data_IF_500824330764
#
_entry.id   IF_500824330764
#
_cell.length_a   1.000
_cell.length_b   1.000
_cell.length_c   1.000
_cell.angle_alpha   90.00
_cell.angle_beta   90.00
_cell.angle_gamma   90.00
#
_symmetry.space_group_name_H-M   'P 1'
#
loop_
_entity.id
_entity.type
_entity.pdbx_description
1 polymer ?
#
# COMPACT_ATOMS: atom_id res chain seq x y z
N UNK A 1 14.75 -15.73 -4.15
CA UNK A 1 15.22 -14.58 -2.84
C UNK A 1 15.48 -12.99 -3.61
N UNK A 2 14.13 -12.23 -3.56
CA UNK A 2 14.45 -11.03 -4.65
C UNK A 2 15.49 -10.25 -3.64
N UNK A 3 17.00 -10.38 -3.99
CA UNK A 3 17.96 -9.47 -3.27
C UNK A 3 17.54 -7.85 -3.95
N UNK A 4 16.61 -7.35 -3.27
CA UNK A 4 17.07 -5.85 -3.27
C UNK A 4 17.75 -5.28 -2.79
N UNK A 5 18.83 -4.42 -3.99
CA UNK A 5 20.13 -3.88 -3.51
C UNK A 5 19.79 -2.48 -3.17
N UNK A 6 20.16 -2.88 -1.67
CA UNK A 6 19.67 -1.48 -1.16
C UNK A 6 21.02 0.10 -1.90
N UNK A 7 20.52 0.66 -1.79
CA UNK A 7 21.17 2.13 -2.40
C UNK A 7 21.85 2.76 -1.08
N UNK A 8 23.30 2.74 -1.06
CA UNK A 8 24.17 3.32 -0.17
C UNK A 8 23.95 4.75 -0.13
N UNK A 9 23.55 5.55 0.46
CA UNK A 9 23.74 7.13 0.70
C UNK A 9 24.85 7.40 1.43
N UNK A 10 25.51 7.86 0.74
CA UNK A 10 27.17 8.79 0.96
C UNK A 10 26.80 9.85 2.32
N UNK A 11 26.99 9.67 3.83
CA UNK A 11 26.94 10.22 4.38
C UNK A 11 27.89 10.93 4.79
N UNK A 12 27.96 12.54 3.89
CA UNK A 12 29.48 13.72 4.69
C UNK A 12 28.47 14.17 5.89
N UNK A 13 29.44 14.08 7.32
CA UNK A 13 28.27 15.16 8.28
C UNK A 13 29.61 16.59 8.35
N UNK A 14 28.91 17.46 7.99
CA UNK A 14 30.21 18.60 7.75
C UNK A 14 29.14 19.65 9.18
N UNK A 15 29.44 20.11 10.25
CA UNK A 15 28.99 20.95 11.19
C UNK A 15 27.13 20.70 11.54
N UNK A 16 26.46 21.99 10.62
CA UNK A 16 25.12 21.67 10.71
C UNK A 16 24.12 21.35 10.32
N UNK A 17 24.79 20.84 9.10
CA UNK A 17 24.01 20.22 7.95
C UNK A 17 23.97 18.75 7.71
N UNK A 18 23.20 18.05 7.80
CA UNK A 18 23.11 16.80 7.02
C UNK A 18 23.41 16.60 5.57
N UNK A 19 24.36 16.01 4.94
CA UNK A 19 24.45 16.05 3.57
C UNK A 19 24.07 14.51 3.36
N UNK A 20 22.80 14.23 2.42
CA UNK A 20 22.21 12.91 1.71
C UNK A 20 22.34 12.81 0.38
N UNK A 21 23.47 11.95 0.18
CA UNK A 21 23.26 11.20 -1.51
C UNK A 21 22.70 10.04 -1.86
N UNK A 22 21.17 10.54 -2.38
CA UNK A 22 20.62 9.48 -2.79
C UNK A 22 21.35 9.53 -4.07
N UNK A 23 21.69 8.38 -4.61
CA UNK A 23 22.25 8.03 -6.07
C UNK A 23 21.49 6.74 -6.40
N UNK A 24 20.86 7.70 -7.51
CA UNK A 24 20.11 6.53 -8.32
C UNK A 24 20.96 5.33 -9.01
N UNK A 25 20.49 3.98 -8.93
CA UNK A 25 21.00 3.13 -9.67
C UNK A 25 21.54 3.51 -11.33
N UNK A 26 22.84 3.77 -11.47
CA UNK A 26 23.19 3.29 -13.23
C UNK A 26 22.22 4.44 -14.16
N UNK A 27 23.11 5.00 -14.80
CA UNK A 27 22.93 5.68 -15.98
C UNK A 27 22.20 4.66 -16.87
N UNK A 28 20.82 4.43 -17.04
CA UNK A 28 20.12 3.52 -17.29
C UNK A 28 20.09 3.88 -19.18
N UNK A 29 19.91 5.42 -18.98
CA UNK A 29 19.47 6.15 -19.87
C UNK A 29 20.52 6.12 -20.79
N UNK A 30 21.78 5.81 -20.46
CA UNK A 30 22.82 5.84 -21.30
C UNK A 30 23.06 4.45 -22.13
N UNK A 31 22.83 3.13 -21.46
CA UNK A 31 22.48 2.15 -22.36
C UNK A 31 21.45 1.96 -23.19
N UNK A 32 20.11 2.40 -22.38
CA UNK A 32 18.59 2.32 -23.03
C UNK A 32 18.12 3.60 -23.75
N UNK A 33 19.17 4.41 -24.83
CA UNK A 33 19.03 5.38 -25.39
C UNK A 33 17.61 5.59 -26.62
N UNK A 34 17.09 6.42 -26.32
CA UNK A 34 15.66 7.32 -26.81
C UNK A 34 15.67 6.09 -28.55
N UNK A 35 14.55 5.27 -28.70
CA UNK A 35 13.93 5.05 -30.05
C UNK A 35 14.63 3.66 -30.15
N UNK A 36 15.87 3.36 -29.42
CA UNK A 36 16.47 2.13 -29.33
C UNK A 36 15.57 0.80 -29.44
N UNK A 37 16.33 -0.25 -30.32
CA UNK A 37 15.32 -1.65 -30.05
C UNK A 37 14.78 -1.97 -28.23
N UNK A 38 15.64 -1.69 -27.08
CA UNK A 38 15.58 -1.51 -25.77
C UNK A 38 14.62 -0.54 -25.58
N UNK A 39 14.87 0.67 -25.65
CA UNK A 39 13.84 1.96 -25.12
C UNK A 39 12.21 1.41 -25.55
N UNK A 40 12.19 0.89 -27.36
CA UNK A 40 11.19 0.34 -27.52
C UNK A 40 10.13 -0.67 -27.33
N UNK A 41 11.00 -1.82 -26.56
CA UNK A 41 10.54 -2.37 -25.37
C UNK A 41 10.13 -2.71 -24.61
N UNK A 42 10.92 -1.43 -23.29
CA UNK A 42 11.02 -0.72 -22.11
C UNK A 42 10.08 -0.18 -22.13
N UNK A 43 9.29 0.67 -22.82
CA UNK A 43 7.66 1.46 -23.04
C UNK A 43 6.73 0.47 -23.14
N UNK A 44 7.22 -0.58 -24.71
CA UNK A 44 5.95 -2.04 -23.97
C UNK A 44 5.63 -2.24 -22.84
N UNK A 45 6.45 -2.40 -22.14
CA UNK A 45 6.43 -2.95 -20.31
C UNK A 45 6.14 -2.15 -19.84
N UNK A 46 6.57 -0.86 -19.59
CA UNK A 46 6.19 -0.10 -18.67
C UNK A 46 6.84 0.00 -17.53
N UNK A 47 6.94 -1.19 -16.70
CA UNK A 47 7.22 -1.52 -15.29
C UNK A 47 7.69 -2.73 -15.65
N UNK A 48 8.80 -3.30 -14.82
CA UNK A 48 8.93 -4.83 -14.06
C UNK A 48 7.89 -4.95 -13.73
N UNK A 49 7.52 -6.72 -12.97
CA UNK A 49 6.24 -7.36 -12.88
C UNK A 49 6.81 -7.98 -11.80
N UNK A 50 6.70 -7.80 -10.31
CA UNK A 50 6.91 -8.50 -9.07
C UNK A 50 5.66 -9.86 -9.13
N UNK A 51 5.96 -11.19 -9.56
CA UNK A 51 5.20 -11.89 -9.29
C UNK A 51 5.54 -13.06 -7.66
N UNK A 52 5.10 -13.85 -7.01
CA UNK A 52 5.90 -14.25 -5.53
C UNK A 52 6.76 -14.87 -5.71
N UNK A 53 7.72 -15.67 -6.79
CA UNK A 53 8.92 -16.11 -6.88
C UNK A 53 10.16 -15.78 -8.02
N UNK A 54 9.62 -14.89 -8.82
CA UNK A 54 10.42 -14.71 -9.92
C UNK A 54 9.99 -13.28 -9.82
N UNK A 55 10.86 -12.07 -11.46
CA UNK A 55 10.81 -10.89 -11.64
C UNK A 55 10.21 -11.02 -13.49
N UNK A 56 9.10 -10.05 -13.87
CA UNK A 56 9.29 -10.43 -14.96
C UNK A 56 10.09 -9.11 -15.57
N UNK A 57 11.57 -8.33 -15.97
CA UNK A 57 12.00 -7.54 -15.90
C UNK A 57 11.66 -6.32 -17.54
N UNK A 58 11.28 -5.53 -16.94
CA UNK A 58 11.23 -4.33 -17.69
C UNK A 58 12.60 -4.02 -19.08
N UNK A 59 13.92 -4.79 -18.39
CA UNK A 59 14.97 -4.20 -18.79
C UNK A 59 15.47 -5.75 -18.94
N UNK A 60 16.53 -6.30 -19.57
CA UNK A 60 17.24 -7.39 -19.83
C UNK A 60 18.15 -7.67 -18.97
N UNK A 61 18.08 -8.72 -18.64
CA UNK A 61 18.92 -9.04 -17.02
C UNK A 61 20.22 -8.49 -16.88
N UNK A 62 21.00 -8.97 -17.85
CA UNK A 62 22.14 -8.69 -18.13
C UNK A 62 22.29 -6.84 -18.01
N UNK A 63 21.48 -6.13 -18.37
CA UNK A 63 21.50 -4.73 -17.91
C UNK A 63 20.72 -4.82 -16.40
N UNK A 64 19.62 -5.44 -15.85
CA UNK A 64 18.97 -4.87 -14.37
C UNK A 64 19.93 -5.01 -13.36
N UNK A 65 20.58 -6.42 -13.75
CA UNK A 65 21.58 -7.13 -12.70
C UNK A 65 22.59 -7.32 -12.48
N UNK A 66 23.40 -6.73 -14.14
CA UNK A 66 24.84 -6.69 -14.72
C UNK A 66 25.35 -5.17 -14.52
N UNK A 67 25.01 -4.83 -15.79
CA UNK A 67 25.97 -3.44 -16.14
C UNK A 67 25.11 -2.32 -15.05
N UNK A 68 24.20 -2.00 -14.72
CA UNK A 68 22.83 -1.36 -14.09
C UNK A 68 22.74 -1.67 -12.82
N UNK A 69 23.87 -2.92 -11.92
CA UNK A 69 23.31 -2.65 -10.75
C UNK A 69 24.44 -2.66 -10.17
N UNK A 70 24.64 -1.49 -8.69
CA UNK A 70 26.11 -1.40 -7.89
C UNK A 70 26.62 -2.20 -7.27
N UNK A 71 27.03 -3.03 -7.98
CA UNK A 71 27.85 -4.53 -7.03
C UNK A 71 28.89 -3.56 -6.37
N UNK A 72 29.23 -3.98 -5.59
CA UNK A 72 30.41 -3.68 -4.42
C UNK A 72 31.66 -3.20 -5.57
N UNK A 73 32.69 -2.69 -4.98
CA UNK A 73 34.12 -2.17 -5.20
C UNK A 73 34.28 -2.23 -6.93
N UNK A 74 33.08 -1.59 -7.81
CA UNK A 74 33.18 -1.55 -9.47
C UNK A 74 32.52 -0.36 -9.04
N UNK A 75 33.12 0.45 -9.96
CA UNK A 75 32.94 1.67 -10.87
C UNK A 75 31.51 1.65 -11.14
N UNK A 76 31.04 2.78 -11.10
CA UNK A 76 29.39 3.02 -11.87
C UNK A 76 29.13 4.44 -12.29
N UNK A 77 28.55 4.67 -13.43
CA UNK A 77 27.84 5.18 -13.96
C UNK A 77 26.56 5.91 -13.35
N UNK A 78 26.63 7.10 -12.54
CA UNK A 78 24.73 7.18 -11.68
C UNK A 78 24.76 8.80 -12.24
N UNK A 79 23.27 8.38 -12.15
CA UNK A 79 22.49 10.04 -11.58
C UNK A 79 22.52 9.99 -10.39
N UNK A 80 23.34 11.47 -9.88
CA UNK A 80 22.68 11.60 -8.43
C UNK A 80 22.26 12.52 -7.97
N UNK A 81 21.16 13.05 -6.77
CA UNK A 81 20.74 14.15 -6.43
C UNK A 81 21.28 14.25 -5.28
N UNK A 82 22.11 14.96 -4.78
CA UNK A 82 22.68 15.66 -4.05
C UNK A 82 22.11 16.54 -2.93
N UNK A 83 21.82 16.64 -1.58
CA UNK A 83 21.19 17.89 -0.80
C UNK A 83 21.83 17.65 0.66
N UNK A 84 21.55 19.06 0.79
CA UNK A 84 22.05 19.65 2.29
C UNK A 84 20.37 19.47 2.84
N UNK A 85 20.35 19.08 3.77
CA UNK A 85 19.36 18.81 4.44
C UNK A 85 19.41 19.87 6.05
N UNK A 86 18.39 20.36 6.68
CA UNK A 86 18.13 21.14 7.65
C UNK A 86 18.27 20.49 8.79
N UNK A 87 17.94 20.39 10.39
CA UNK A 87 17.21 20.34 11.16
C UNK A 87 15.70 19.84 11.66
N UNK A 88 15.11 20.20 10.71
CA UNK A 88 13.76 20.88 9.90
C UNK A 88 13.27 19.56 9.11
N UNK A 89 14.16 18.91 8.34
CA UNK A 89 14.09 18.23 7.00
C UNK A 89 13.95 18.70 5.53
N UNK A 90 14.25 19.97 5.64
CA UNK A 90 13.94 21.03 4.62
C UNK A 90 15.15 20.72 3.94
N UNK A 91 15.21 20.51 2.22
CA UNK A 91 15.93 20.48 1.81
C UNK A 91 16.17 22.40 1.33
N UNK A 92 18.07 22.47 2.17
CA UNK A 92 18.31 24.15 1.52
C UNK A 92 19.09 23.99 0.50
N UNK A 93 19.85 23.56 -0.37
CA UNK A 93 20.86 22.92 -1.42
C UNK A 93 21.11 21.99 -2.07
N UNK A 94 20.63 21.54 -3.24
CA UNK A 94 20.86 20.37 -3.83
C UNK A 94 22.12 20.61 -5.14
N UNK A 95 22.50 19.50 -5.59
CA UNK A 95 22.69 19.07 -7.21
C UNK A 95 22.36 18.08 -7.59
N UNK A 96 21.92 18.13 -8.66
CA UNK A 96 21.49 16.70 -9.67
C UNK A 96 22.30 16.56 -10.95
N UNK A 97 22.57 15.82 -11.40
CA UNK A 97 23.60 15.51 -12.40
C UNK A 97 24.60 13.77 -12.47
N UNK A 98 25.34 13.69 -13.33
CA UNK A 98 25.95 12.92 -13.98
C UNK A 98 27.23 12.60 -12.32
N UNK A 99 27.61 11.14 -12.44
CA UNK A 99 28.39 10.97 -11.14
C UNK A 99 28.64 9.49 -11.48
N UNK A 100 30.55 9.28 -11.15
CA UNK A 100 30.82 8.19 -11.11
C UNK A 100 30.72 7.64 -9.45
N UNK A 101 30.16 6.48 -9.17
CA UNK A 101 30.40 5.56 -7.58
C UNK A 101 30.98 4.55 -7.59
N UNK A 102 31.81 4.48 -6.20
CA UNK A 102 31.95 2.72 -6.08
C UNK A 102 31.36 2.52 -4.64
N UNK A 103 30.55 1.28 -4.93
CA UNK A 103 29.95 1.22 -3.73
C UNK A 103 31.11 0.17 -2.86
N UNK A 104 31.03 0.16 -1.53
CA UNK A 104 31.88 -0.69 -0.54
C UNK A 104 30.95 -1.71 -0.27
N UNK A 105 29.78 -1.95 -0.01
CA UNK A 105 28.81 -2.59 0.70
C UNK A 105 27.60 -2.82 -0.05
N UNK A 106 27.02 -4.02 -0.37
CA UNK A 106 26.44 -4.43 -0.88
C UNK A 106 25.12 -4.87 0.77
N UNK A 107 24.35 -4.29 1.12
CA UNK A 107 23.45 -4.18 2.25
C UNK A 107 22.20 -4.88 1.94
N UNK A 108 21.49 -5.76 3.00
CA UNK A 108 20.16 -6.37 2.57
C UNK A 108 19.56 -5.32 4.16
N UNK A 109 18.18 -5.42 3.85
CA UNK A 109 17.35 -4.56 4.97
C UNK A 109 17.61 -5.58 6.05
N UNK A 110 17.38 -6.66 6.09
CA UNK A 110 17.52 -7.70 7.59
C UNK A 110 18.96 -7.36 7.92
N UNK A 111 20.11 -7.03 7.45
CA UNK A 111 21.53 -6.76 8.14
C UNK A 111 21.27 -5.78 8.48
N UNK A 112 20.60 -4.41 7.88
CA UNK A 112 21.09 -3.20 8.76
C UNK A 112 19.66 -3.22 9.70
N UNK A 113 18.41 -3.80 9.85
CA UNK A 113 17.88 -4.78 10.97
C UNK A 113 18.37 -4.68 11.81
N UNK A 114 18.97 -5.63 11.67
CA UNK A 114 20.10 -7.00 12.63
C UNK A 114 21.00 -5.76 13.39
N UNK A 115 21.66 -4.80 12.29
CA UNK A 115 22.31 -3.92 13.26
C UNK A 115 21.89 -2.87 14.50
N UNK A 116 20.32 -2.14 13.71
CA UNK A 116 19.84 -1.46 14.59
C UNK A 116 19.23 -1.91 15.08
N UNK A 117 19.12 -3.65 15.83
CA UNK A 117 18.66 -4.19 16.95
C UNK A 117 19.77 -4.40 17.55
N UNK A 118 20.76 -3.92 17.38
CA UNK A 118 22.02 -4.01 18.55
C UNK A 118 22.37 -5.74 17.94
N UNK A 119 22.57 -6.29 17.73
CA UNK A 119 23.25 -7.59 16.46
C UNK A 119 24.63 -7.19 16.47
N UNK A 120 25.15 -7.97 17.50
CA UNK A 120 26.63 -8.06 17.82
C UNK A 120 27.20 -8.26 16.54
N UNK A 121 27.30 -9.81 15.62
CA UNK A 121 27.62 -10.33 14.67
C UNK A 121 27.87 -9.16 13.88
N UNK A 122 26.19 -8.55 13.11
CA UNK A 122 26.66 -8.02 12.28
C UNK A 122 27.02 -6.70 12.59
N UNK A 123 27.03 -5.89 13.71
CA UNK A 123 27.77 -4.75 14.03
C UNK A 123 29.62 -4.75 13.69
N UNK A 124 29.78 -5.99 14.21
CA UNK A 124 31.39 -6.44 14.23
C UNK A 124 31.44 -6.62 12.74
N UNK A 125 30.80 -7.30 11.94
CA UNK A 125 31.01 -7.60 10.76
C UNK A 125 31.06 -6.13 9.43
N UNK A 126 30.26 -5.23 9.92
CA UNK A 126 29.67 -3.90 9.60
C UNK A 126 30.46 -2.87 10.25
N UNK A 127 31.27 -2.66 10.77
CA UNK A 127 31.81 -1.45 11.79
C UNK A 127 32.32 -0.48 11.34
N UNK A 128 32.88 -0.58 9.91
CA UNK A 128 33.22 0.64 9.27
C UNK A 128 31.96 1.53 9.11
N UNK A 129 30.52 1.02 8.71
CA UNK A 129 29.33 1.74 8.36
C UNK A 129 28.69 1.76 9.11
N UNK A 130 28.83 1.41 10.70
CA UNK A 130 27.84 1.62 11.68
C UNK A 130 27.21 3.03 11.93
N UNK A 131 28.64 4.47 12.31
CA UNK A 131 28.23 5.54 12.36
C UNK A 131 27.53 6.08 11.50
N UNK A 132 27.57 5.49 9.72
CA UNK A 132 26.90 6.23 9.03
C UNK A 132 25.72 5.83 8.99
N UNK A 133 24.75 4.08 9.00
CA UNK A 133 23.75 4.06 9.61
C UNK A 133 22.97 4.74 10.98
N UNK A 134 23.99 4.98 11.89
CA UNK A 134 23.33 5.35 12.69
C UNK A 134 22.31 7.05 12.26
N UNK A 135 23.58 8.08 11.32
CA UNK A 135 23.18 9.09 10.98
C UNK A 135 22.03 9.26 10.01
N UNK A 136 21.68 7.51 9.19
CA UNK A 136 20.60 7.82 8.22
C UNK A 136 19.47 7.31 9.00
N UNK A 137 19.35 6.73 10.16
CA UNK A 137 18.50 6.65 10.76
C UNK A 137 17.61 8.20 11.69
N UNK A 138 18.44 9.05 12.30
CA UNK A 138 18.39 9.89 12.52
C UNK A 138 17.59 11.21 11.02
N UNK A 139 18.41 10.88 10.40
CA UNK A 139 18.12 11.84 9.22
C UNK A 139 16.31 11.08 8.85
N UNK A 140 16.51 9.72 8.57
CA UNK A 140 14.71 9.02 8.50
C UNK A 140 14.08 9.85 9.63
N UNK A 141 14.21 9.50 11.14
CA UNK A 141 13.44 10.20 11.68
C UNK A 141 13.12 11.52 11.70
N UNK A 142 13.76 12.33 11.08
CA UNK A 142 13.42 14.13 10.88
C UNK A 142 12.99 14.38 9.97
N UNK A 143 12.99 13.57 8.30
CA UNK A 143 12.03 13.61 7.47
C UNK A 143 10.56 13.00 7.15
N UNK A 144 10.69 11.79 8.12
CA UNK A 144 9.63 11.38 8.76
C UNK A 144 8.76 12.04 9.51
N UNK A 145 9.24 13.34 10.37
CA UNK A 145 8.63 13.73 11.28
C UNK A 145 7.90 14.93 10.57
N UNK A 146 9.10 15.88 9.46
CA UNK A 146 8.75 16.96 8.81
C UNK A 146 7.52 16.18 7.73
N UNK A 147 7.58 15.33 6.97
CA UNK A 147 6.49 14.49 6.02
C UNK A 147 4.68 14.42 6.85
N UNK A 148 4.86 13.75 7.62
CA UNK A 148 4.01 13.91 9.30
C UNK A 148 3.30 15.60 9.33
N UNK A 149 4.17 16.52 9.79
CA UNK A 149 3.48 18.03 9.80
C UNK A 149 3.33 18.51 8.64
N UNK A 150 3.19 17.89 7.53
CA UNK A 150 3.31 18.81 6.31
C UNK A 150 1.71 17.73 5.96
N UNK A 151 0.94 17.19 6.32
CA UNK A 151 0.04 16.32 6.61
C UNK A 151 0.39 14.95 5.40
N UNK A 152 1.49 14.17 5.44
CA UNK A 152 1.77 13.06 4.47
C UNK A 152 0.49 11.94 5.41
N UNK A 153 -0.30 11.37 4.59
CA UNK A 153 -0.87 10.19 5.42
C UNK A 153 -0.08 8.69 5.20
N UNK A 154 0.20 8.10 6.05
CA UNK A 154 0.93 7.35 6.26
C UNK A 154 -0.13 5.81 6.51
N UNK A 155 -0.75 5.11 5.39
CA UNK A 155 -1.04 3.69 5.30
C UNK A 155 -0.14 2.40 5.34
N UNK A 156 0.14 1.89 6.31
CA UNK A 156 0.31 1.22 6.99
C UNK A 156 -0.83 0.08 6.33
N UNK A 157 -0.52 -1.26 5.65
CA UNK A 157 -1.31 -2.24 5.19
C UNK A 157 -0.35 -3.30 4.93
N UNK A 158 -1.03 -4.19 6.09
CA UNK A 158 -0.28 -5.39 6.08
C UNK A 158 -0.13 -6.42 4.32
N UNK A 159 1.19 -6.60 4.44
CA UNK A 159 1.31 -7.15 3.14
C UNK A 159 1.66 -9.20 3.22
N UNK A 160 1.42 -9.57 2.53
CA UNK A 160 1.60 -11.05 2.57
C UNK A 160 3.12 -11.39 1.12
N UNK A 161 3.55 -11.96 2.17
CA UNK A 161 5.10 -12.97 1.84
C UNK A 161 4.87 -14.35 1.69
N UNK A 162 4.43 -14.56 1.01
CA UNK A 162 4.18 -15.70 0.20
C UNK A 162 5.62 -16.78 -0.37
N UNK A 163 6.19 -17.99 0.95
CA UNK A 163 6.91 -18.47 0.63
C UNK A 163 6.72 -20.30 -0.09
N UNK A 164 7.65 -20.02 -1.54
CA UNK A 164 7.40 -21.15 -2.06
C UNK A 164 8.44 -22.00 -1.75
N UNK A 165 8.47 -22.99 -2.79
CA UNK A 165 9.74 -24.16 -2.52
C UNK A 165 9.67 -24.20 -3.94
N UNK A 166 10.86 -25.35 -4.35
CA UNK A 166 11.89 -25.19 -5.56
C UNK A 166 11.10 -25.27 -6.82
N UNK A 167 9.47 -26.09 -6.41
CA UNK A 167 9.02 -26.10 -7.44
C UNK A 167 8.00 -24.93 -7.64
N UNK A 168 8.39 -24.15 -7.19
CA UNK A 168 7.09 -23.14 -7.26
C UNK A 168 5.98 -22.97 -6.53
N UNK A 169 5.60 -24.38 -5.27
CA UNK A 169 4.65 -24.77 -4.75
C UNK A 169 4.46 -23.60 -3.31
N UNK A 170 3.22 -22.57 -2.95
CA UNK A 170 3.61 -21.97 -2.17
C UNK A 170 3.71 -23.38 -0.30
N UNK A 171 4.48 -22.51 0.41
CA UNK A 171 4.32 -24.09 1.69
C UNK A 171 4.01 -23.13 2.48
N UNK A 172 4.31 -21.63 3.03
CA UNK A 172 3.63 -20.85 3.90
C UNK A 172 2.99 -19.63 3.97
N UNK A 173 2.35 -18.90 4.05
CA UNK A 173 1.94 -17.55 3.60
C UNK A 173 2.14 -16.59 5.50
N UNK A 174 3.22 -15.39 4.91
CA UNK A 174 3.78 -14.70 6.39
C UNK A 174 3.60 -13.06 6.33
N UNK A 175 3.21 -12.61 7.39
CA UNK A 175 2.97 -10.95 7.15
C UNK A 175 4.27 -10.80 6.77
N UNK A 176 4.73 -9.83 6.39
CA UNK A 176 5.88 -8.83 6.04
C UNK A 176 6.17 -7.95 7.02
N UNK A 177 6.50 -8.13 7.44
CA UNK A 177 7.44 -7.11 8.41
C UNK A 177 8.24 -5.76 7.51
N UNK A 178 7.78 -4.74 8.09
CA UNK A 178 8.69 -3.55 7.30
C UNK A 178 9.52 -3.02 8.48
N UNK A 179 10.83 -3.36 9.10
CA UNK A 179 11.57 -2.87 9.46
C UNK A 179 11.98 -1.41 9.35
N UNK A 180 12.62 -0.89 10.27
CA UNK A 180 13.40 0.45 10.02
C UNK A 180 14.35 1.18 8.88
N UNK A 181 14.79 -0.25 8.36
CA UNK A 181 15.63 -0.11 7.31
C UNK A 181 14.92 0.13 6.14
N UNK A 182 14.13 -0.34 6.20
CA UNK A 182 13.02 -0.23 4.85
C UNK A 182 12.46 0.68 4.55
N UNK A 183 11.49 1.40 5.95
CA UNK A 183 10.98 2.94 5.86
C UNK A 183 12.48 3.98 5.40
N UNK A 184 13.41 3.73 6.34
CA UNK A 184 14.20 4.82 6.36
C UNK A 184 15.05 5.15 4.41
N UNK A 185 14.59 3.85 3.87
CA UNK A 185 15.33 4.19 2.02
C UNK A 185 14.52 4.73 1.70
N UNK A 186 13.17 4.16 2.26
CA UNK A 186 11.82 4.40 1.35
C UNK A 186 11.69 6.56 1.87
N UNK A 187 12.39 6.82 2.85
CA UNK A 187 12.32 8.44 2.97
C UNK A 187 13.10 9.35 2.31
N UNK A 188 14.44 8.21 2.03
CA UNK A 188 15.18 9.19 1.13
C UNK A 188 15.49 9.24 -0.23
N UNK A 189 14.23 8.00 -0.90
CA UNK A 189 13.49 7.82 -2.04
C UNK A 189 12.60 8.88 -2.23
N UNK A 190 12.06 8.95 -1.32
CA UNK A 190 10.86 10.22 -1.28
C UNK A 190 11.54 11.53 -1.80
N UNK A 191 12.84 11.62 -0.14
CA UNK A 191 13.44 13.23 -0.67
C UNK A 191 13.83 13.30 -1.80
N UNK A 192 14.00 12.43 -2.76
CA UNK A 192 15.30 12.40 -3.74
C UNK A 192 14.08 13.10 -4.84
N UNK A 193 13.18 11.97 -4.86
CA UNK A 193 11.84 11.83 -6.62
C UNK A 193 11.40 13.40 -5.75
N UNK A 194 10.78 14.42 -4.79
CA UNK A 194 10.40 15.32 -4.77
C UNK A 194 11.53 16.86 -5.28
N UNK A 195 12.85 16.24 -4.35
CA UNK A 195 13.73 17.54 -4.72
C UNK A 195 13.85 17.39 -6.80
N UNK A 196 14.08 16.28 -6.76
CA UNK A 196 13.92 16.11 -8.74
C UNK A 196 12.75 17.07 -9.36
N UNK A 197 11.62 17.15 -8.75
CA UNK A 197 10.55 17.46 -9.20
C UNK A 197 10.60 18.86 -9.24
N UNK A 198 11.10 18.97 -7.86
CA UNK A 198 10.68 20.39 -7.85
C UNK A 198 11.62 21.64 -8.32
N UNK A 199 13.11 20.85 -8.74
CA UNK A 199 14.22 21.42 -9.38
C UNK A 199 13.52 21.89 -10.81
N UNK A 200 12.67 21.05 -11.33
CA UNK A 200 12.85 20.94 -13.15
C UNK A 200 11.19 21.83 -12.95
N UNK A 201 10.40 21.94 -11.99
CA UNK A 201 9.28 22.72 -11.98
C UNK A 201 9.51 24.12 -11.91
N UNK A 202 10.69 24.19 -11.01
CA UNK A 202 11.23 25.80 -10.77
C UNK A 202 11.53 26.35 -12.44
N UNK A 203 12.27 25.61 -12.76
CA UNK A 203 13.05 25.98 -14.17
C UNK A 203 12.22 26.00 -15.25
N UNK A 204 10.77 25.89 -15.10
CA UNK A 204 9.67 25.78 -15.99
C UNK A 204 9.55 24.89 -17.37
N UNK A 205 10.18 24.01 -16.91
CA UNK A 205 11.09 22.80 -18.07
C UNK A 205 9.34 21.78 -18.51
N UNK A 206 8.85 21.45 -19.45
CA UNK A 206 8.38 20.15 -19.89
C UNK A 206 9.10 19.06 -18.84
N UNK A 207 8.22 18.43 -18.14
CA UNK A 207 8.55 17.44 -17.25
C UNK A 207 7.43 15.98 -16.75
N UNK A 208 7.91 14.90 -16.50
CA UNK A 208 6.59 13.66 -16.22
C UNK A 208 6.55 13.90 -14.49
N UNK A 209 5.36 14.47 -14.01
CA UNK A 209 5.05 14.23 -12.57
C UNK A 209 4.28 13.31 -12.19
N UNK A 210 4.32 12.63 -10.87
CA UNK A 210 3.36 11.56 -10.46
C UNK A 210 2.55 11.97 -9.47
N UNK A 211 1.58 12.52 -9.91
CA UNK A 211 0.54 13.08 -8.98
C UNK A 211 -0.39 12.13 -8.28
N UNK A 212 -1.19 12.56 -7.20
CA UNK A 212 -2.22 12.20 -6.48
C UNK A 212 -3.11 12.90 -5.86
N UNK A 213 -4.06 13.17 -7.23
CA UNK A 213 -5.16 14.72 -6.48
C UNK A 213 -5.89 13.92 -5.19
N UNK A 214 -6.48 15.10 -4.55
CA UNK A 214 -7.37 14.94 -3.53
C UNK A 214 -8.55 14.26 -3.78
N UNK A 215 -8.99 13.31 -2.77
CA UNK A 215 -9.78 12.36 -2.98
C UNK A 215 -11.52 13.15 -3.28
N UNK A 216 -12.14 12.49 -4.26
CA UNK A 216 -13.55 13.04 -4.15
C UNK A 216 -14.17 13.18 -3.34
N UNK A 217 -15.51 14.41 -3.16
CA UNK A 217 -16.52 14.55 -2.27
C UNK A 217 -17.40 13.07 -1.84
N UNK A 218 -17.72 12.40 -2.67
CA UNK A 218 -18.70 11.57 -2.69
C UNK A 218 -18.19 10.46 -1.55
N UNK A 219 -16.67 10.02 -2.50
CA UNK A 219 -16.20 8.85 -1.56
C UNK A 219 -15.63 9.27 -0.37
N UNK A 220 -15.29 10.14 -0.06
CA UNK A 220 -14.95 10.99 1.05
C UNK A 220 -15.70 10.87 2.32
N UNK A 221 -17.29 11.19 1.37
CA UNK A 221 -18.46 11.38 2.40
C UNK A 221 -18.53 9.77 3.25
N UNK A 222 -18.90 9.18 2.52
CA UNK A 222 -18.70 7.76 2.37
C UNK A 222 -18.02 7.27 3.69
N UNK A 223 -16.74 7.49 3.42
CA UNK A 223 -15.58 7.22 4.92
C UNK A 223 -16.19 7.91 6.35
N UNK A 224 -16.56 9.19 5.87
CA UNK A 224 -16.99 9.90 6.92
C UNK A 224 -18.05 9.18 7.75
N UNK A 225 -19.17 8.94 7.09
CA UNK A 225 -20.51 8.43 7.28
C UNK A 225 -19.95 7.22 8.18
N UNK A 226 -19.10 6.26 7.51
CA UNK A 226 -18.66 5.41 8.39
C UNK A 226 -17.65 4.72 9.48
N UNK A 227 -17.20 6.39 9.56
CA UNK A 227 -16.31 6.57 10.72
C UNK A 227 -17.87 7.19 12.10
N UNK A 228 -18.41 7.84 11.27
CA UNK A 228 -19.27 8.17 12.09
C UNK A 228 -19.94 7.27 12.71
N UNK A 229 -20.53 6.07 12.42
CA UNK A 229 -21.03 5.04 12.86
C UNK A 229 -20.24 3.87 13.54
N UNK A 230 -19.24 3.97 14.14
CA UNK A 230 -18.19 4.01 15.27
C UNK A 230 -18.48 5.02 16.44
N UNK A 231 -19.43 6.00 15.96
CA UNK A 231 -19.29 7.18 17.16
C UNK A 231 -18.45 8.01 17.02
N UNK A 232 -17.10 7.52 16.03
CA UNK A 232 -15.86 8.94 16.16
C UNK A 232 -16.88 10.08 15.32
N UNK A 233 -15.93 11.40 16.01
CA UNK A 233 -15.99 12.30 15.49
C UNK A 233 -14.93 13.52 14.17
N UNK A 234 -16.09 13.48 13.01
CA UNK A 234 -15.02 13.69 12.02
C UNK A 234 -15.20 15.38 11.94
N UNK A 235 -13.85 16.08 12.42
CA UNK A 235 -14.01 17.62 11.94
C UNK A 235 -14.05 17.95 10.56
N UNK A 236 -14.74 18.37 9.83
CA UNK A 236 -15.31 18.81 8.56
C UNK A 236 -16.13 18.16 8.28
N UNK A 237 -16.21 19.16 6.69
CA UNK A 237 -17.28 18.36 5.68
C UNK A 237 -16.37 17.66 4.84
N UNK A 238 -17.11 16.69 3.50
CA UNK A 238 -16.30 16.20 2.42
C UNK A 238 -15.47 17.37 1.38
N UNK A 239 -15.89 18.08 1.54
CA UNK A 239 -15.67 19.18 0.60
C UNK A 239 -14.32 20.27 1.31
N UNK A 240 -14.43 19.69 2.33
CA UNK A 240 -13.32 21.20 3.85
C UNK A 240 -12.46 20.63 4.60
N UNK A 241 -12.61 18.80 4.82
CA UNK A 241 -12.11 18.55 5.54
C UNK A 241 -10.07 17.98 4.80
N UNK A 242 -8.82 18.98 6.08
CA UNK A 242 -7.53 18.64 6.02
C UNK A 242 -7.18 17.33 6.22
N UNK A 243 -6.00 17.31 5.51
CA UNK A 243 -5.29 16.10 5.45
C UNK A 243 -4.51 16.05 7.31
N UNK A 244 -4.84 16.99 7.99
CA UNK A 244 -4.56 17.22 9.35
C UNK A 244 -5.58 16.44 9.99
N UNK A 245 -6.73 16.87 9.64
CA UNK A 245 -7.74 16.42 10.36
C UNK A 245 -8.17 14.94 10.11
N UNK A 246 -7.94 14.40 8.74
CA UNK A 246 -7.74 12.74 8.52
C UNK A 246 -6.59 12.32 9.59
N UNK A 247 -5.44 12.68 9.42
CA UNK A 247 -4.52 12.01 10.34
C UNK A 247 -4.43 12.05 11.85
N UNK A 248 -5.21 13.15 12.13
CA UNK A 248 -5.35 13.23 13.97
C UNK A 248 -6.75 12.28 14.23
N UNK A 249 -7.43 11.76 12.96
CA UNK A 249 -8.65 11.21 12.99
C UNK A 249 -7.81 9.66 13.48
N UNK A 250 -6.77 9.69 12.65
CA UNK A 250 -6.69 7.95 12.30
C UNK A 250 -5.58 7.80 13.37
N UNK A 251 -4.72 8.46 14.41
CA UNK A 251 -3.90 8.38 15.30
C UNK A 251 -5.07 8.39 16.62
N UNK A 252 -5.77 8.90 16.48
CA UNK A 252 -7.04 8.70 17.61
C UNK A 252 -7.24 7.61 17.75
N UNK A 253 -7.65 6.19 16.33
CA UNK A 253 -8.10 4.85 16.09
C UNK A 253 -7.01 3.98 16.31
N UNK A 254 -5.94 4.83 16.59
CA UNK A 254 -4.56 3.25 15.94
C UNK A 254 -4.55 2.14 16.65
N UNK A 255 -5.00 2.76 17.98
CA UNK A 255 -4.83 0.73 18.77
C UNK A 255 -6.69 0.22 19.25
N UNK A 256 -7.07 0.80 18.63
CA UNK A 256 -8.62 0.19 18.38
C UNK A 256 -8.51 -0.53 17.35
N UNK A 257 -9.96 -1.62 17.33
CA UNK A 257 -10.00 -3.47 16.67
C UNK A 257 -10.19 -2.87 15.68
N UNK A 258 -10.72 -1.70 15.04
CA UNK A 258 -11.27 -1.23 14.13
C UNK A 258 -10.11 -0.12 13.22
N UNK A 259 -8.92 0.21 13.83
CA UNK A 259 -8.38 0.96 13.10
C UNK A 259 -7.76 0.16 11.39
N UNK A 260 -7.46 -0.73 11.28
CA UNK A 260 -7.23 -1.24 9.94
C UNK A 260 -8.20 -1.26 8.88
N UNK A 261 -9.77 -1.32 9.32
CA UNK A 261 -10.88 -1.17 8.58
C UNK A 261 -10.81 0.25 8.60
N UNK A 262 -10.58 1.33 9.24
CA UNK A 262 -11.02 2.22 8.84
C UNK A 262 -9.80 2.65 7.94
N UNK A 263 -8.50 2.31 7.97
CA UNK A 263 -7.44 2.75 7.26
C UNK A 263 -7.51 2.18 5.93
N UNK A 264 -8.00 1.00 5.67
CA UNK A 264 -8.84 0.76 4.61
C UNK A 264 -9.46 1.24 3.78
N UNK A 265 -11.05 1.84 4.51
CA UNK A 265 -11.51 2.69 3.98
C UNK A 265 -11.43 4.04 3.69
N UNK A 266 -10.41 4.87 4.12
CA UNK A 266 -9.71 6.02 3.64
C UNK A 266 -8.93 5.55 2.46
N UNK A 267 -7.86 5.08 2.63
CA UNK A 267 -7.60 4.41 1.34
C UNK A 267 -8.32 4.00 -0.01
N UNK A 268 -9.15 3.24 0.47
CA UNK A 268 -10.39 2.93 -0.86
C UNK A 268 -11.20 4.96 -1.57
N UNK A 269 -11.20 5.79 -0.64
CA UNK A 269 -11.67 6.98 -0.83
C UNK A 269 -10.78 7.73 -1.50
N UNK A 270 -9.42 7.57 -1.76
CA UNK A 270 -8.73 8.67 -2.03
C UNK A 270 -8.86 7.78 -3.90
N UNK A 271 -8.26 8.81 -4.70
CA UNK A 271 -7.76 8.48 -6.08
C UNK A 271 -6.65 7.77 -6.32
N UNK A 272 -6.53 7.31 -7.11
CA UNK A 272 -5.00 6.84 -7.97
C UNK A 272 -4.17 8.08 -8.43
N UNK A 273 -2.80 7.10 -7.51
CA UNK A 273 -2.02 8.00 -8.21
C UNK A 273 -1.55 8.06 -10.10
N UNK A 274 -1.22 8.42 -10.53
CA UNK A 274 -0.68 8.60 -12.08
C UNK A 274 0.17 9.63 -12.57
N UNK A 275 0.73 9.08 -13.46
CA UNK A 275 1.74 10.26 -14.17
C UNK A 275 1.15 11.19 -15.14
N UNK A 276 1.98 12.37 -15.58
CA UNK A 276 1.01 13.30 -15.82
C UNK A 276 2.27 14.44 -16.40
N UNK A 277 1.72 15.09 -17.20
CA UNK A 277 2.95 16.26 -17.69
C UNK A 277 2.45 17.65 -17.29
N UNK A 278 0.98 17.88 -16.11
CA UNK A 278 0.96 18.57 -15.61
C UNK A 278 0.92 18.30 -13.65
N UNK A 279 1.59 19.31 -13.13
CA UNK A 279 2.24 19.06 -11.67
C UNK A 279 0.61 19.36 -10.94
N UNK A 280 -0.21 18.23 -10.30
CA UNK A 280 -0.93 18.68 -9.44
C UNK A 280 -0.80 18.15 -7.74
N UNK A 281 0.13 18.19 -7.44
CA UNK A 281 0.78 17.61 -6.18
C UNK A 281 0.64 16.11 -6.09
N UNK A 282 0.97 15.66 -4.73
CA UNK A 282 0.96 14.29 -4.43
C UNK A 282 0.11 14.55 -3.34
N UNK A 283 -1.50 14.21 -2.97
CA UNK A 283 -1.68 14.50 -1.83
C UNK A 283 -1.60 13.22 -0.97
N UNK A 284 -1.57 12.09 -1.16
CA UNK A 284 -0.99 10.72 0.22
C UNK A 284 0.27 11.46 0.84
N UNK A 285 1.08 11.79 -0.08
CA UNK A 285 2.44 12.38 0.57
C UNK A 285 2.72 13.69 0.99
N UNK A 286 1.20 14.89 0.89
CA UNK A 286 1.69 15.94 1.49
C UNK A 286 2.85 16.80 0.46
N UNK A 287 2.84 16.53 -0.72
CA UNK A 287 4.55 16.68 -1.31
C UNK A 287 3.50 17.82 -2.69
N UNK A 288 4.11 18.85 -2.64
CA UNK A 288 3.84 20.07 -3.80
C UNK A 288 4.26 19.84 -4.94
N UNK A 289 5.67 18.46 -5.08
CA UNK A 289 6.37 18.26 -6.14
C UNK A 289 6.53 16.95 -6.05
N UNK A 290 6.07 16.35 -6.97
CA UNK A 290 6.22 14.67 -6.70
C UNK A 290 6.83 13.74 -7.99
N UNK A 291 8.16 13.63 -8.32
CA UNK A 291 8.10 12.72 -10.12
C UNK A 291 8.18 11.07 -9.17
N UNK A 292 9.13 10.44 -10.03
CA UNK A 292 9.72 9.19 -10.03
C UNK A 292 11.26 9.07 -10.68
N UNK A 293 12.06 9.50 -9.80
CA UNK A 293 13.10 9.40 -10.54
C UNK A 293 14.44 8.06 -9.75
N UNK A 294 14.18 7.32 -8.84
CA UNK A 294 14.94 6.44 -7.91
C UNK A 294 15.07 5.27 -8.42
N UNK A 295 14.20 4.79 -10.01
CA UNK A 295 13.99 3.42 -9.86
C UNK A 295 14.19 2.93 -11.48
N UNK A 296 15.36 3.88 -12.50
CA UNK A 296 15.03 3.45 -13.64
C UNK A 296 15.15 1.92 -14.14
N UNK A 297 15.57 1.04 -13.55
CA UNK A 297 15.59 -0.53 -14.23
C UNK A 297 14.32 -1.18 -13.72
N UNK A 298 13.36 -0.44 -13.51
CA UNK A 298 11.98 -0.95 -13.09
C UNK A 298 10.55 -0.33 -13.54
N UNK A 299 10.75 0.78 -13.74
CA UNK A 299 9.75 1.55 -13.96
C UNK A 299 10.53 2.40 -15.31
N UNK A 300 9.44 2.52 -16.56
CA UNK A 300 9.66 3.83 -17.63
C UNK A 300 9.59 4.92 -17.42
N UNK A 301 8.83 6.07 -16.16
CA UNK A 301 8.93 7.33 -16.27
C UNK A 301 10.46 7.49 -15.46
N UNK A 302 10.76 6.78 -14.65
CA UNK A 302 12.10 7.15 -13.92
C UNK A 302 13.32 6.82 -15.31
N UNK A 303 13.27 6.28 -16.00
CA UNK A 303 14.00 6.31 -17.01
C UNK A 303 13.89 7.40 -17.92
N UNK A 304 12.94 7.71 -17.96
CA UNK A 304 12.49 9.30 -19.26
C UNK A 304 13.13 10.38 -18.01
N UNK A 305 12.77 10.36 -16.92
CA UNK A 305 13.35 11.16 -15.97
C UNK A 305 14.60 11.69 -15.54
N UNK A 306 15.59 10.67 -15.99
CA UNK A 306 17.26 10.22 -16.13
C UNK A 306 17.66 10.76 -17.45
N UNK A 307 16.94 10.38 -18.65
CA UNK A 307 17.31 11.59 -19.95
C UNK A 307 16.74 13.01 -19.83
N UNK A 308 15.86 13.14 -19.46
CA UNK A 308 15.60 14.79 -19.17
C UNK A 308 16.28 15.46 -18.02
N UNK A 309 17.14 14.88 -17.50
CA UNK A 309 17.65 15.65 -16.13
C UNK A 309 19.47 15.31 -17.17
N UNK A 310 19.62 14.45 -18.13
CA UNK A 310 21.16 14.56 -18.83
C UNK A 310 20.98 15.11 -19.99
N UNK A 311 19.64 15.81 -21.17
CA UNK A 311 19.53 16.34 -22.23
C UNK A 311 18.78 17.84 -21.43
N UNK A 312 18.72 18.09 -20.87
CA UNK A 312 18.52 19.38 -20.28
C UNK A 312 19.96 20.23 -19.63
N UNK A 313 20.58 19.56 -19.11
CA UNK A 313 21.68 19.80 -18.27
C UNK A 313 22.92 20.23 -19.90
N UNK A 314 22.66 19.77 -21.10
CA UNK A 314 23.23 20.05 -22.54
C UNK A 314 22.36 21.05 -23.30
N UNK A 315 21.15 20.85 -23.67
CA UNK A 315 20.63 21.77 -24.25
C UNK A 315 18.66 21.70 -23.82
N UNK A 316 18.70 22.88 -22.80
CA UNK A 316 17.37 22.88 -22.26
C UNK A 316 16.22 23.24 -23.19
N UNK A 317 16.85 24.51 -23.78
CA UNK A 317 15.79 24.91 -24.96
C UNK A 317 14.98 23.86 -26.23
N UNK A 318 16.14 23.27 -27.02
CA UNK A 318 15.89 22.49 -27.81
C UNK A 318 15.60 21.10 -27.56
N UNK A 319 15.93 20.80 -26.34
CA UNK A 319 15.02 19.39 -25.79
C UNK A 319 13.59 19.54 -24.92
N UNK A 320 14.11 20.92 -24.11
CA UNK A 320 11.89 21.18 -24.17
C UNK A 320 11.01 21.11 -24.79
N UNK A 321 10.47 21.28 -26.41
CA UNK A 321 10.11 21.04 -27.50
C UNK A 321 9.50 19.77 -27.77
N UNK A 322 10.82 18.72 -27.68
CA UNK A 322 11.10 17.59 -27.41
C UNK A 322 9.57 16.84 -26.83
N UNK A 323 10.56 17.21 -25.46
CA UNK A 323 9.69 16.70 -24.22
C UNK A 323 8.26 17.08 -23.76
N UNK A 324 7.62 18.12 -24.32
CA UNK A 324 6.56 18.50 -24.12
C UNK A 324 5.67 17.56 -25.26
N UNK A 325 6.18 17.23 -26.41
CA UNK A 325 5.47 16.34 -27.58
C UNK A 325 5.55 14.85 -26.81
N UNK A 326 6.41 14.71 -26.34
CA UNK A 326 6.22 13.06 -26.20
C UNK A 326 5.51 13.08 -24.50
N UNK A 327 5.71 13.53 -23.97
CA UNK A 327 5.85 13.55 -22.51
C UNK A 327 3.86 12.97 -22.10
N UNK A 328 3.01 13.81 -22.65
CA UNK A 328 1.16 13.28 -22.33
C UNK A 328 1.16 11.93 -22.49
N UNK A 329 1.66 11.39 -24.16
CA UNK A 329 1.25 10.23 -24.62
C UNK A 329 2.23 8.94 -23.57
N UNK A 330 3.92 9.21 -23.32
CA UNK A 330 4.33 8.58 -22.13
C UNK A 330 3.67 8.13 -21.06
N UNK A 331 3.25 9.37 -19.97
CA UNK A 331 2.76 9.39 -18.86
C UNK A 331 1.34 8.72 -19.23
N UNK A 332 0.76 8.90 -20.35
CA UNK A 332 -0.40 7.95 -19.69
C UNK A 332 -0.61 5.98 -19.95
N UNK A 333 0.15 6.09 -21.01
CA UNK A 333 0.94 4.91 -21.65
C UNK A 333 1.52 3.82 -19.71
N UNK A 334 2.58 5.09 -18.88
CA UNK A 334 2.86 4.58 -18.20
C UNK A 334 2.07 4.13 -16.65
N UNK A 335 0.88 4.95 -16.92
CA UNK A 335 0.10 4.86 -15.87
C UNK A 335 -0.89 3.50 -16.19
N UNK A 336 -1.25 3.50 -16.99
CA UNK A 336 -1.95 1.85 -18.01
C UNK A 336 -0.79 1.01 -17.96
N UNK A 337 -0.12 1.10 -17.95
CA UNK A 337 0.92 -0.43 -17.61
C UNK A 337 1.24 -0.76 -16.38
N UNK A 338 1.51 0.56 -15.65
CA UNK A 338 1.75 0.00 -13.84
C UNK A 338 0.56 -0.73 -13.70
N UNK A 339 -0.88 -0.21 -13.89
CA UNK A 339 -2.33 -0.77 -13.55
C UNK A 339 -2.08 -1.97 -13.94
N UNK A 340 -1.86 -2.61 -15.28
CA UNK A 340 -1.87 -4.04 -15.67
C UNK A 340 -1.07 -4.59 -14.83
N UNK A 341 0.52 -4.12 -14.50
CA UNK A 341 1.50 -4.84 -13.76
C UNK A 341 1.05 -5.36 -12.02
N UNK A 342 0.41 -4.54 -11.45
CA UNK A 342 -0.81 -4.57 -10.10
C UNK A 342 -1.44 -5.33 -10.21
N UNK A 343 -2.19 -5.26 -11.76
CA UNK A 343 -3.50 -6.15 -11.45
C UNK A 343 -3.28 -7.88 -11.48
N UNK A 344 -1.84 -8.20 -12.40
CA UNK A 344 -1.09 -9.41 -12.83
C UNK A 344 -0.70 -10.12 -11.38
N UNK A 345 0.12 -9.15 -10.90
CA UNK A 345 0.52 -9.41 -9.85
C UNK A 345 -0.40 -9.94 -8.37
N UNK A 346 -1.43 -8.80 -8.46
CA UNK A 346 -2.76 -9.84 -7.81
C UNK A 346 -3.05 -10.93 -7.40
N UNK A 347 -3.47 -10.91 -9.12
CA UNK A 347 -3.76 -12.17 -9.43
C UNK A 347 -3.18 -13.24 -9.26
N UNK A 348 -2.15 -13.33 -9.61
CA UNK A 348 -0.99 -14.39 -8.91
C UNK A 348 -1.10 -14.76 -7.73
N UNK A 349 -1.20 -13.24 -6.48
CA UNK A 349 -0.56 -13.59 -5.46
C UNK A 349 -2.66 -13.99 -4.87
N UNK A 350 -3.02 -13.84 -5.23
CA UNK A 350 -4.86 -14.57 -4.81
C UNK A 350 -4.43 -15.70 -5.79
N UNK A 351 -3.97 -16.58 -6.80
CA UNK A 351 -4.26 -17.79 -7.00
C UNK A 351 -2.96 -18.89 -6.59
N UNK A 352 -1.93 -17.85 -5.91
CA UNK A 352 -1.06 -18.67 -4.69
C UNK A 352 -1.90 -19.05 -3.60
N UNK A 353 -2.15 -18.46 -2.84
CA UNK A 353 -3.27 -18.34 -1.87
C UNK A 353 -4.05 -19.01 -1.98
N UNK A 354 -4.90 -19.13 -3.03
CA UNK A 354 -5.80 -20.20 -3.50
C UNK A 354 -5.33 -21.70 -3.35
N UNK A 355 -3.78 -22.01 -4.03
CA UNK A 355 -3.43 -22.65 -3.93
C UNK A 355 -2.76 -23.53 -2.71
N UNK A 356 -2.43 -22.73 -1.83
CA UNK A 356 -1.59 -23.27 -0.60
C UNK A 356 -3.05 -23.15 0.71
N UNK A 357 -4.25 -22.69 0.55
CA UNK A 357 -5.23 -22.96 0.81
C UNK A 357 -6.15 -24.12 0.44
N UNK A 358 -5.79 -24.90 -0.33
CA UNK A 358 -6.51 -26.29 -0.61
C UNK A 358 -6.13 -27.15 0.00
N UNK A 359 -4.75 -27.26 0.80
CA UNK A 359 -4.67 -28.13 1.67
C UNK A 359 -5.30 -28.36 2.85
N UNK A 360 -6.18 -27.35 3.41
CA UNK A 360 -6.65 -26.85 4.53
C UNK A 360 -8.35 -26.61 4.06
N UNK A 361 -8.68 -27.02 2.80
CA UNK A 361 -10.52 -27.73 2.61
C UNK A 361 -10.94 -28.20 3.50
N UNK A 362 -12.35 -27.60 4.72
CA UNK A 362 -12.97 -28.45 5.69
C UNK A 362 -12.64 -28.03 6.95
N UNK A 363 -11.32 -27.47 7.08
CA UNK A 363 -10.47 -26.85 8.57
C UNK A 363 -11.47 -25.45 8.79
N UNK A 364 -11.53 -25.27 9.76
CA UNK A 364 -12.16 -24.11 10.75
C UNK A 364 -10.97 -22.91 11.20
N UNK A 365 -11.29 -21.82 10.57
CA UNK A 365 -10.46 -20.58 11.23
C UNK A 365 -11.20 -19.41 11.81
N UNK A 366 -10.26 -18.61 12.49
CA UNK A 366 -10.57 -17.56 13.08
C UNK A 366 -10.25 -16.41 12.11
N UNK A 367 -11.07 -15.52 11.70
CA UNK A 367 -10.90 -13.89 10.90
C UNK A 367 -11.64 -13.68 11.32
N UNK A 368 -11.46 -12.19 10.49
CA UNK A 368 -12.29 -11.05 10.32
C UNK A 368 -13.10 -10.36 9.25
N UNK A 369 -14.15 -9.78 9.29
CA UNK A 369 -14.64 -9.08 8.36
C UNK A 369 -14.13 -8.53 7.64
N UNK A 370 -13.39 -8.21 6.38
CA UNK A 370 -12.68 -7.27 5.76
C UNK A 370 -13.73 -6.40 4.81
N UNK A 371 -14.56 -6.75 4.12
CA UNK A 371 -15.52 -6.27 3.16
C UNK A 371 -16.91 -6.88 3.25
N UNK A 372 -18.26 -6.26 3.36
CA UNK A 372 -19.17 -6.28 2.98
C UNK A 372 -19.77 -5.64 1.92
N UNK A 373 -20.60 -6.53 1.15
CA UNK A 373 -20.93 -6.73 -0.27
C UNK A 373 -22.46 -6.85 -0.51
N UNK A 374 -23.27 -6.42 -1.48
CA UNK A 374 -24.64 -7.13 -1.23
C UNK A 374 -24.79 -8.74 -1.62
N UNK A 375 -23.70 -9.50 -2.38
CA UNK A 375 -23.79 -11.05 -2.56
C UNK A 375 -22.78 -11.50 -1.28
N UNK A 376 -22.41 -10.33 -0.56
CA UNK A 376 -21.59 -11.62 1.10
C UNK A 376 -21.16 -10.94 1.53
N UNK A 377 -20.26 -11.36 2.37
CA UNK A 377 -19.02 -11.05 3.27
C UNK A 377 -18.03 -12.02 2.71
N UNK A 378 -16.57 -10.57 2.68
CA UNK A 378 -15.27 -10.91 2.55
C UNK A 378 -14.66 -11.12 4.23
N UNK A 379 -13.76 -12.07 4.51
CA UNK A 379 -13.41 -12.32 5.27
C UNK A 379 -11.98 -12.72 5.57
N UNK A 380 -10.96 -12.18 5.87
CA UNK A 380 -9.84 -12.10 6.07
C UNK A 380 -9.09 -13.21 7.03
N UNK A 381 -8.21 -13.81 7.23
CA UNK A 381 -7.40 -14.73 7.78
C UNK A 381 -6.38 -14.21 8.55
N UNK A 382 -5.83 -14.23 9.68
CA UNK A 382 -4.44 -13.65 10.18
C UNK A 382 -3.00 -13.27 9.23
N UNK A 383 -2.84 -14.52 8.26
CA UNK A 383 -2.27 -14.89 7.21
C UNK A 383 -2.51 -13.78 5.66
N UNK A 384 -3.06 -12.71 6.08
CA UNK A 384 -4.10 -12.19 4.57
C UNK A 384 -4.41 -13.14 4.14
N UNK A 385 -5.14 -14.52 3.87
CA UNK A 385 -5.76 -15.13 3.08
C UNK A 385 -7.65 -14.53 3.27
N UNK A 386 -8.01 -13.84 2.01
CA UNK A 386 -9.13 -13.27 1.72
C UNK A 386 -10.02 -14.54 1.29
N UNK A 387 -11.35 -14.44 1.51
CA UNK A 387 -12.37 -15.34 0.91
C UNK A 387 -13.52 -15.19 1.05
N UNK A 388 -14.85 -15.52 0.25
CA UNK A 388 -16.05 -14.89 0.56
C UNK A 388 -16.74 -15.84 1.21
N UNK A 389 -17.49 -15.39 2.23
CA UNK A 389 -18.97 -15.74 2.61
C UNK A 389 -20.13 -15.21 1.86
N UNK A 390 -20.79 -16.37 0.53
CA UNK A 390 -21.95 -15.95 0.10
C UNK A 390 -23.25 -15.85 0.33
N UNK A 391 -23.66 -14.57 0.27
CA UNK A 391 -25.00 -14.21 1.41
C UNK A 391 -25.64 -15.83 1.26
N UNK A 392 -25.92 -16.66 -0.15
CA UNK A 392 -26.47 -17.70 -0.21
C UNK A 392 -26.44 -18.87 0.97
N UNK A 393 -25.12 -18.53 1.36
CA UNK A 393 -24.02 -19.51 2.47
C UNK A 393 -24.52 -19.48 4.00
N UNK A 394 -25.76 -18.06 4.17
CA UNK A 394 -25.74 -17.28 5.73
C UNK A 394 -27.09 -18.41 5.89
N UNK A 395 -27.69 -18.73 7.05
CA UNK A 395 -28.95 -19.16 7.64
C UNK A 395 -29.99 -18.78 7.21
N UNK A 396 -30.00 -17.65 6.94
CA UNK A 396 -31.53 -16.55 6.55
C UNK A 396 -31.47 -15.37 5.93
N UNK A 397 -32.50 -14.53 4.98
CA UNK A 397 -32.06 -13.62 4.20
C UNK A 397 -31.58 -12.69 5.17
N UNK A 398 -30.61 -11.66 4.04
CA UNK A 398 -30.11 -10.57 4.83
C UNK A 398 -30.25 -9.42 3.90
N UNK A 399 -29.94 -7.92 4.14
CA UNK A 399 -30.85 -6.95 3.83
C UNK A 399 -29.10 -5.98 3.68
N UNK A 400 -28.69 -5.79 2.69
CA UNK A 400 -27.51 -5.04 2.79
C UNK A 400 -28.00 -3.32 2.79
N UNK A 401 -27.49 -2.99 3.43
CA UNK A 401 -27.36 -1.68 4.04
C UNK A 401 -25.76 -0.81 3.65
N UNK A 402 -25.77 0.31 2.24
CA UNK A 402 -24.89 0.27 1.76
C UNK A 402 -24.13 1.91 2.59
N UNK A 403 -25.19 2.43 3.49
CA UNK A 403 -24.30 3.58 4.33
C UNK A 403 -23.81 2.69 5.15
N UNK A 404 -23.73 2.14 6.01
CA UNK A 404 -23.23 1.41 7.24
C UNK A 404 -22.53 0.09 6.50
N UNK A 405 -22.56 -0.28 5.43
CA UNK A 405 -21.26 -1.41 5.15
C UNK A 405 -21.81 -2.42 5.52
N UNK A 406 -23.13 -3.03 6.02
CA UNK A 406 -23.74 -4.15 6.91
C UNK A 406 -24.83 -5.06 5.99
N UNK A 407 -24.53 -6.18 6.65
CA UNK A 407 -25.56 -7.20 5.95
C UNK A 407 -26.60 -7.20 7.69
N UNK A 408 -27.71 -7.08 7.42
CA UNK A 408 -29.01 -7.13 8.55
C UNK A 408 -29.81 -8.64 8.44
N UNK A 409 -29.94 -9.41 9.29
CA UNK A 409 -30.66 -10.46 9.15
C UNK A 409 -31.94 -10.39 9.64
N UNK A 410 -32.93 -10.43 8.51
CA UNK A 410 -34.68 -10.39 8.60
C UNK A 410 -34.42 -11.06 9.64
N UNK A 411 -34.60 -12.04 9.96
CA UNK A 411 -35.18 -13.16 11.62
C UNK A 411 -34.84 -12.88 12.44
N UNK A 412 -33.28 -13.07 12.64
CA UNK A 412 -32.69 -12.77 13.86
C UNK A 412 -32.38 -11.40 14.39
N UNK A 413 -32.34 -10.33 12.97
CA UNK A 413 -32.10 -8.53 13.63
C UNK A 413 -30.61 -9.21 13.63
N UNK A 414 -29.59 -10.31 13.62
CA UNK A 414 -28.22 -10.36 13.37
C UNK A 414 -27.28 -9.09 12.22
N UNK A 415 -26.55 -8.70 12.85
CA UNK A 415 -25.76 -7.26 11.79
C UNK A 415 -24.31 -8.13 11.58
N UNK A 416 -23.63 -8.38 10.65
CA UNK A 416 -22.67 -8.49 10.12
C UNK A 416 -22.04 -6.85 9.87
N UNK A 417 -20.85 -6.79 10.29
CA UNK A 417 -20.00 -5.78 9.82
C UNK A 417 -18.56 -5.91 9.61
N UNK A 418 -17.65 -4.87 8.71
CA UNK A 418 -16.16 -4.58 8.78
C UNK A 418 -16.05 -4.72 9.74
N UNK A 419 -14.52 -5.09 10.03
CA UNK A 419 -14.12 -5.34 11.56
C UNK A 419 -14.22 -6.35 12.50
N UNK A 420 -15.66 -7.15 12.64
CA UNK A 420 -15.98 -8.13 13.38
C UNK A 420 -15.04 -9.57 13.01
N UNK A 421 -14.86 -9.64 14.34
CA UNK A 421 -14.39 -11.39 14.42
C UNK A 421 -15.70 -12.50 13.95
N UNK A 422 -15.36 -13.37 13.05
CA UNK A 422 -15.81 -14.49 12.77
C UNK A 422 -15.09 -15.65 12.76
N UNK A 423 -15.87 -17.01 12.86
CA UNK A 423 -15.67 -18.16 13.02
C UNK A 423 -16.05 -18.25 11.19
N UNK A 424 -14.72 -19.22 10.58
CA UNK A 424 -14.92 -19.72 9.29
C UNK A 424 -14.96 -21.21 8.95
N UNK A 425 -15.45 -21.85 8.32
CA UNK A 425 -14.76 -22.83 7.62
C UNK A 425 -14.68 -23.01 6.05
N UNK A 426 -13.28 -23.68 5.82
CA UNK A 426 -12.96 -22.93 4.06
C UNK A 426 -13.78 -24.72 3.29
N UNK A 427 -14.51 -24.17 2.52
CA UNK A 427 -15.25 -24.78 2.03
C UNK A 427 -15.05 -25.07 0.34
N UNK A 428 -13.96 -23.96 0.06
CA UNK A 428 -13.84 -24.09 -1.46
C UNK A 428 -12.01 -23.31 -1.75
N UNK A 429 -11.38 -23.67 -1.77
CA UNK A 429 -10.00 -23.19 -2.74
C UNK A 429 -9.80 -23.22 -4.17
N UNK A 430 -9.63 -22.81 -4.91
CA UNK A 430 -9.39 -22.50 -6.88
C UNK A 430 -8.56 -21.84 -6.85
N UNK A 431 -7.12 -22.69 -7.55
CA UNK A 431 -6.08 -22.31 -7.41
C UNK A 431 -5.93 -21.39 -8.86
N UNK A 432 -6.91 -22.39 -9.85
CA UNK A 432 -6.91 -21.75 -11.20
C UNK A 432 -7.71 -19.73 -11.13
N UNK A 433 -8.46 -19.66 -10.15
CA UNK A 433 -9.43 -18.24 -10.50
C UNK A 433 -8.90 -17.31 -8.91
N UNK A 434 -8.45 -18.06 -8.26
CA UNK A 434 -7.65 -17.44 -7.28
C UNK A 434 -8.60 -17.67 -6.29
N UNK A 435 -10.00 -17.81 -6.22
CA UNK A 435 -11.54 -17.76 -5.29
C UNK A 435 -11.49 -18.69 -4.09
N UNK A 436 -11.55 -18.31 -2.86
CA UNK A 436 -11.19 -18.95 -2.14
C UNK A 436 -12.76 -18.79 -1.06
N UNK A 437 -13.67 -19.68 -1.14
CA UNK A 437 -14.99 -19.61 -0.34
C UNK A 437 -14.82 -20.41 0.76
N UNK A 438 -15.69 -19.60 1.74
CA UNK A 438 -15.95 -19.71 3.39
C UNK A 438 -17.54 -20.08 3.76
N UNK A 439 -17.80 -20.58 4.68
CA UNK A 439 -18.72 -20.92 5.13
C UNK A 439 -19.23 -20.31 6.92
N UNK A 440 -19.89 -19.76 7.12
CA UNK A 440 -20.05 -19.05 8.58
C UNK A 440 -20.35 -20.23 9.75
N UNK A 441 -19.61 -20.07 10.41
CA UNK A 441 -19.74 -21.51 11.83
C UNK A 441 -19.74 -20.44 12.67
N UNK A 442 -21.51 -21.02 13.00
CA UNK A 442 -22.35 -20.12 14.41
C UNK A 442 -21.00 -20.32 15.71
N UNK A 443 -20.98 -19.15 16.48
CA UNK A 443 -20.85 -19.24 17.43
C UNK A 443 -21.07 -19.79 18.51
N UNK A 444 -21.05 -20.39 19.59
CA UNK A 444 -21.99 -20.97 20.86
C UNK A 444 -23.05 -20.13 21.50
N UNK A 445 -22.28 -18.54 21.30
CA UNK A 445 -23.06 -17.28 21.67
C UNK A 445 -24.20 -17.17 20.47
N UNK A 446 -24.47 -17.14 19.53
CA UNK A 446 -25.43 -17.05 18.09
C UNK A 446 -26.21 -18.38 18.75
N UNK A 447 -26.10 -19.96 19.15
CA UNK A 447 -26.67 -20.74 19.82
C UNK A 447 -27.43 -20.43 20.72
N UNK A 448 -27.03 -19.34 22.16
CA UNK A 448 -27.75 -19.64 22.87
C UNK A 448 -28.43 -18.65 22.89
N UNK A 449 -28.49 -16.89 22.23
CA UNK A 449 -28.97 -16.07 21.73
C UNK A 449 -30.16 -16.35 20.76
N UNK A 450 -30.10 -17.44 19.88
CA UNK A 450 -31.25 -17.51 19.46
C UNK A 450 -32.15 -18.63 20.05
N UNK A 451 -31.60 -19.63 21.03
CA UNK A 451 -32.17 -19.99 22.10
C UNK A 451 -33.12 -19.62 22.83
N UNK A 452 -32.52 -18.19 23.89
CA UNK A 452 -33.18 -17.41 24.42
C UNK A 452 -34.09 -16.40 23.10
N UNK A 453 -33.84 -16.05 22.25
CA UNK A 453 -34.89 -15.70 21.26
C UNK A 453 -35.73 -16.43 21.14
N UNK A 454 -35.22 -17.55 20.64
CA UNK A 454 -37.06 -18.28 20.56
C UNK A 454 -37.62 -18.55 21.98
N UNK A 455 -37.31 -18.74 23.28
CA UNK A 455 -38.03 -18.82 24.40
C UNK A 455 -38.47 -17.48 24.47
N UNK A 456 -38.29 -16.79 24.50
CA UNK A 456 -39.19 -15.30 24.40
C UNK A 456 -40.48 -15.22 23.88
N UNK A 457 -40.14 -15.97 22.53
CA UNK A 457 -40.96 -15.83 21.21
C UNK A 457 -42.47 -16.95 21.88
N UNK A 458 -41.91 -17.90 22.16
CA UNK A 458 -43.10 -18.82 22.71
C UNK A 458 -43.59 -18.30 24.53
N UNK A 459 -42.64 -17.59 25.17
CA UNK A 459 -43.28 -16.83 26.52
C UNK A 459 -44.55 -15.53 25.85
N UNK A 460 -44.18 -15.18 24.84
CA UNK A 460 -44.94 -13.92 24.09
C UNK A 460 -46.48 -14.22 23.43
N UNK A 461 -46.28 -16.23 23.03
CA UNK A 461 -47.38 -16.10 22.35
C UNK A 461 -48.38 -16.88 23.41
N UNK A 462 -47.78 -17.83 24.94
CA UNK A 462 -48.36 -18.49 26.10
C UNK A 462 -48.96 -17.36 26.53
N UNK A 463 -48.51 -15.99 26.58
CA UNK A 463 -49.23 -15.24 27.36
C UNK A 463 -50.33 -14.41 26.56
N UNK A 464 -50.50 -14.25 25.30
CA UNK A 464 -51.98 -13.97 24.30
C UNK A 464 -53.11 -14.92 24.28
N UNK A 465 -52.48 -16.50 24.44
CA UNK A 465 -53.21 -17.48 24.37
C UNK A 465 -54.09 -17.58 26.58
N UNK A 466 -54.00 -16.55 26.77
CA UNK A 466 -54.17 -16.48 28.18
C UNK A 466 -55.55 -15.49 28.40
N UNK A 467 -54.77 -14.10 27.98
CA UNK A 467 -55.62 -13.16 27.72
C UNK A 467 -56.99 -13.19 27.22
N UNK A 468 -56.76 -13.98 25.86
CA UNK A 468 -58.23 -14.83 25.00
C UNK A 468 -58.97 -15.18 25.96
N UNK A 469 -58.28 -16.13 26.52
CA UNK A 469 -59.50 -17.02 27.75
C UNK A 469 -60.06 -16.28 28.92
N UNK A 470 -59.54 -15.40 29.14
CA UNK A 470 -60.25 -14.34 30.84
C UNK A 470 -61.49 -13.95 30.07
N UNK A 471 -60.94 -13.16 28.45
CA UNK A 471 -62.39 -12.46 28.13
C UNK A 471 -63.63 -12.55 27.60
N UNK A 472 -63.78 -14.45 27.55
CA UNK A 472 -65.26 -15.01 27.36
C UNK A 472 -66.44 -15.23 28.85
N UNK A 473 -66.08 -14.75 29.61
CA UNK A 473 -66.39 -15.28 31.02
C UNK A 473 -67.63 -14.63 31.44
N UNK A 474 -68.22 -12.81 30.88
CA UNK A 474 -69.29 -12.13 31.73
C UNK A 474 -70.31 -11.81 30.40
N UNK A 475 -71.28 -12.23 30.43
CA UNK A 475 -72.81 -11.55 29.67
C UNK A 475 -73.43 -12.82 30.07
N UNK A 476 -74.24 -13.01 30.87
CA UNK A 476 -75.63 -13.79 31.12
C UNK A 476 -76.27 -13.34 32.56
N UNK A 477 -76.78 -12.11 32.55
CA UNK A 477 -78.17 -12.44 33.57
C UNK A 477 -78.86 -10.79 33.71
N UNK A 478 -79.88 -10.63 33.32
CA UNK A 478 -80.77 -10.26 33.83
C UNK A 478 -81.80 -9.10 32.42
N UNK A 479 -82.73 -9.42 32.82
CA UNK A 479 -83.93 -8.55 32.21
C UNK A 479 -84.05 -8.14 31.29
#
# INVERSE_FOLDING_TARGET
MVSFSCLFCHFFTCGLFQTCDVRCRDHVSYYVTEGSALDQEAIKRGTSVYVTDRVVPMLPERLSNGICSLNPNVDRLTQSAIMEIDRKGKVVKHWIGQTVIKTNFRMTYSDVNDMIAGNQEKLDKYKTIVPSVELMVKLHETLETMRYKRGALNFDTAEAKIIVNKDGLPVDIQLRQRGIAERMIESFMLVANECVAEHFAKLDLPFIYRIHEEPKSDKLQKFIDYATSFGLTVYGTASSISQDALQDLMERVKDEPYADVLNMMLLRSMQQARYSEHNHGHYGLGAEFYTHFTSPIRRYPDLLVHRMVRDYGHNPAEKAEHFEQVIPELAKSSSSLERRAIEAEREVEAMKKAEFMQEFVGQEFDGVVSSVVKFGLFVELPNTVEGLIHITNLNEYYQFHERTLTLQGEKSGRVFRVGQPIRIKLTRADKMTGEIDFAHVPSELDIVEKALKAKRRTASHSNRDRDDRSGRGRGKHHK
#
